data_IF_340124195112
#
_entry.id   IF_340124195112
#
_cell.length_a   1.000
_cell.length_b   1.000
_cell.length_c   1.000
_cell.angle_alpha   90.00
_cell.angle_beta   90.00
_cell.angle_gamma   90.00
#
_symmetry.space_group_name_H-M   'P 1'
#
loop_
_entity.id
_entity.type
_entity.pdbx_description
1 polymer ?
#
# COMPACT_ATOMS: atom_id res chain seq x y z
N UNK A 1 -2.82 -11.26 0.73
CA UNK A 1 -2.21 -11.03 2.20
C UNK A 1 -1.40 -12.33 2.49
N UNK A 2 -0.57 -12.36 2.93
CA UNK A 2 0.10 -13.85 3.14
C UNK A 2 0.83 -13.73 4.46
N UNK A 3 0.76 -14.96 5.52
CA UNK A 3 0.93 -15.26 7.13
C UNK A 3 1.84 -16.34 6.88
N UNK A 4 3.45 -16.10 7.74
CA UNK A 4 4.06 -16.69 8.15
C UNK A 4 3.60 -17.57 9.39
N UNK A 5 4.67 -18.65 9.61
CA UNK A 5 4.56 -19.44 10.98
C UNK A 5 4.06 -18.37 11.86
N UNK A 6 5.32 -17.62 12.03
CA UNK A 6 5.81 -16.32 12.91
C UNK A 6 4.81 -15.55 13.57
N UNK A 7 3.51 -15.66 12.32
CA UNK A 7 2.05 -14.58 12.98
C UNK A 7 1.80 -15.01 14.32
N UNK A 8 1.39 -14.20 15.27
CA UNK A 8 1.10 -12.96 15.05
C UNK A 8 2.47 -12.46 15.87
N UNK A 9 3.71 -13.03 16.19
CA UNK A 9 4.91 -12.27 16.63
C UNK A 9 5.58 -10.99 14.99
N UNK A 10 5.36 -12.36 14.09
CA UNK A 10 5.43 -10.89 12.97
C UNK A 10 4.34 -10.84 11.81
N UNK A 11 4.42 -9.47 11.38
CA UNK A 11 3.41 -8.94 10.85
C UNK A 11 3.10 -9.50 9.17
N UNK A 12 1.62 -9.87 8.68
CA UNK A 12 1.48 -10.86 7.65
C UNK A 12 2.06 -9.64 6.22
N UNK A 13 2.65 -10.21 5.27
CA UNK A 13 2.66 -9.61 3.66
C UNK A 13 1.57 -9.31 3.01
N UNK A 14 1.21 -7.65 2.61
CA UNK A 14 0.52 -7.92 2.03
C UNK A 14 1.13 -7.02 0.59
N UNK A 15 0.36 -7.81 -0.85
CA UNK A 15 0.51 -7.28 -1.84
C UNK A 15 -0.32 -7.18 -3.10
N UNK A 16 -0.60 -6.08 -3.39
CA UNK A 16 -1.16 -6.13 -4.84
C UNK A 16 -0.76 -6.54 -5.85
N UNK A 17 -1.54 -6.56 -7.06
CA UNK A 17 -0.82 -6.99 -8.53
C UNK A 17 0.27 -6.77 -8.68
N UNK A 18 1.29 -7.01 -9.20
CA UNK A 18 2.76 -6.23 -9.86
C UNK A 18 2.49 -4.85 -10.75
N UNK A 19 3.21 -4.09 -10.41
CA UNK A 19 3.20 -2.78 -10.92
C UNK A 19 1.90 -1.73 -10.96
N UNK A 20 1.35 -2.18 -9.71
CA UNK A 20 -0.16 -1.75 -8.76
C UNK A 20 0.93 -0.15 -8.85
N UNK A 21 0.18 0.79 -9.17
CA UNK A 21 0.64 2.38 -9.22
C UNK A 21 -0.18 3.12 -7.61
N UNK A 22 1.11 3.29 -7.38
CA UNK A 22 1.02 4.06 -5.63
C UNK A 22 2.39 4.49 -5.05
N UNK A 23 2.64 5.46 -4.92
CA UNK A 23 3.60 5.76 -3.80
C UNK A 23 4.26 4.94 -3.04
N UNK A 24 3.46 4.35 -1.91
CA UNK A 24 3.93 3.60 -1.23
C UNK A 24 3.73 2.17 -1.46
N UNK A 25 3.59 1.57 -2.92
CA UNK A 25 3.56 0.14 -3.51
C UNK A 25 4.29 0.27 -3.99
N UNK A 26 5.60 -1.12 -3.86
CA UNK A 26 6.75 -1.77 -4.52
C UNK A 26 6.36 -1.79 -5.12
N UNK A 27 6.79 -2.28 -6.98
CA UNK A 27 6.95 -2.57 -8.24
C UNK A 27 6.76 -4.26 -8.16
N UNK A 28 6.80 -5.01 -7.30
CA UNK A 28 6.30 -6.13 -6.85
C UNK A 28 5.04 -6.52 -6.02
N UNK A 29 4.06 -5.21 -6.16
CA UNK A 29 3.13 -5.45 -5.09
C UNK A 29 3.47 -5.19 -3.98
N UNK A 30 4.47 -5.15 -3.07
CA UNK A 30 4.33 -5.32 -1.89
C UNK A 30 4.00 -3.68 -1.52
N UNK A 31 3.36 -3.69 -0.41
CA UNK A 31 2.80 -2.72 0.24
C UNK A 31 3.92 -1.71 1.19
N UNK A 32 4.13 -0.96 1.80
CA UNK A 32 4.76 -0.15 2.40
C UNK A 32 4.26 0.60 3.58
N UNK A 33 3.88 -0.17 4.82
CA UNK A 33 3.01 0.51 5.95
C UNK A 33 3.55 0.27 6.68
N UNK A 34 3.96 1.25 7.97
CA UNK A 34 4.47 1.42 9.19
C UNK A 34 3.81 0.05 10.23
N UNK A 35 2.48 0.01 10.09
CA UNK A 35 2.26 -0.82 10.68
C UNK A 35 2.39 -2.44 10.29
N UNK A 36 2.51 -2.93 9.02
CA UNK A 36 3.60 -3.82 8.33
C UNK A 36 4.66 -4.24 8.44
N UNK A 37 5.15 -3.08 9.04
CA UNK A 37 6.96 -3.26 9.69
C UNK A 37 7.38 -3.84 11.01
N UNK A 38 7.89 -5.17 11.15
CA UNK A 38 8.17 -5.40 13.01
C UNK A 38 8.98 -4.58 13.13
N UNK A 39 9.82 -3.78 13.05
CA UNK A 39 11.42 -2.87 13.57
C UNK A 39 10.06 -1.43 14.05
N UNK A 40 8.93 -1.44 13.52
CA UNK A 40 8.19 0.03 13.19
C UNK A 40 7.21 0.16 14.44
N UNK A 41 6.09 -0.22 13.03
CA UNK A 41 4.70 0.32 13.67
C UNK A 41 4.06 -1.39 14.54
N UNK A 42 4.11 -2.72 13.82
CA UNK A 42 3.77 -3.89 13.92
C UNK A 42 3.47 -4.01 15.28
N UNK A 43 2.39 -4.69 15.88
CA UNK A 43 1.80 -5.18 17.03
C UNK A 43 1.31 -6.69 16.97
N UNK A 44 1.25 -7.72 17.89
CA UNK A 44 0.37 -9.01 17.39
C UNK A 44 -1.23 -8.24 17.73
N UNK A 45 -1.71 -6.70 18.64
CA UNK A 45 -3.39 -7.28 18.73
C UNK A 45 -3.57 -6.47 17.90
N UNK A 46 -3.11 -6.20 16.35
CA UNK A 46 -3.21 -5.48 15.02
C UNK A 46 -4.25 -6.51 14.43
N UNK A 47 -5.22 -6.38 13.98
CA UNK A 47 -6.31 -7.16 13.42
C UNK A 47 -6.04 -6.61 11.91
N UNK A 48 -6.79 -7.77 10.98
CA UNK A 48 -7.07 -7.98 10.13
C UNK A 48 -7.82 -6.95 9.66
N UNK A 49 -8.85 -6.22 9.95
CA UNK A 49 -9.16 -5.03 10.03
C UNK A 49 -8.79 -3.68 10.08
N UNK A 50 -8.06 -3.96 10.67
CA UNK A 50 -6.99 -2.75 10.96
C UNK A 50 -6.11 -1.94 10.02
N UNK A 51 -5.89 -3.53 9.33
CA UNK A 51 -4.66 -3.51 8.39
C UNK A 51 -5.65 -2.97 7.12
N UNK A 52 -6.40 -4.02 6.97
CA UNK A 52 -7.07 -3.11 5.37
C UNK A 52 -7.27 -1.85 5.77
N UNK A 53 -8.02 -1.14 6.98
CA UNK A 53 -8.50 0.06 6.90
C UNK A 53 -7.67 1.09 6.11
N UNK A 54 -6.20 0.63 7.12
CA UNK A 54 -5.17 1.44 7.05
C UNK A 54 -4.09 0.94 5.61
N UNK A 55 -4.56 0.18 4.98
CA UNK A 55 -4.76 0.46 3.56
C UNK A 55 -5.24 1.13 2.83
N UNK A 56 -6.17 1.12 3.00
CA UNK A 56 -7.55 1.96 2.40
C UNK A 56 -7.12 3.42 2.69
N UNK A 57 -6.83 3.94 3.86
CA UNK A 57 -6.03 5.35 4.06
C UNK A 57 -4.74 5.66 3.66
N UNK A 58 -3.97 4.81 3.16
CA UNK A 58 -2.92 5.04 2.69
C UNK A 58 -2.93 5.28 1.39
N UNK A 59 -3.89 4.15 0.36
CA UNK A 59 -4.41 4.78 -0.87
C UNK A 59 -5.06 6.02 -1.10
N UNK A 60 -5.84 6.82 -0.04
CA UNK A 60 -6.16 7.82 -0.20
C UNK A 60 -5.19 9.31 0.43
N UNK A 61 -4.45 8.54 1.05
CA UNK A 61 -3.32 9.80 1.93
C UNK A 61 -2.01 8.89 1.68
N UNK A 62 -1.44 9.03 0.57
CA UNK A 62 -0.10 8.55 0.27
C UNK A 62 1.03 9.18 1.36
N UNK A 63 1.82 8.37 2.19
CA UNK A 63 2.89 8.63 2.77
C UNK A 63 4.59 9.17 2.08
N UNK A 64 4.76 10.65 1.34
CA UNK A 64 5.70 10.94 1.14
C UNK A 64 7.15 10.63 1.79
N UNK A 65 7.19 10.81 2.86
CA UNK A 65 8.24 10.10 3.56
C UNK A 65 8.80 8.37 3.90
N UNK A 66 7.97 7.97 2.97
CA UNK A 66 8.64 6.34 3.04
C UNK A 66 8.14 5.71 1.11
N UNK A 67 8.80 6.54 0.08
CA UNK A 67 8.83 6.30 -1.22
C UNK A 67 9.33 4.40 -1.27
N UNK A 68 7.93 4.12 -2.00
CA UNK A 68 8.04 2.57 -2.73
C UNK A 68 8.58 2.31 -4.00
N UNK A 69 7.64 3.00 -4.55
CA UNK A 69 8.20 3.36 -6.31
C UNK A 69 7.77 5.26 -6.79
N UNK A 70 9.19 4.87 -7.66
CA UNK A 70 10.03 6.28 -7.78
C UNK A 70 8.91 6.77 -8.63
N UNK A 71 8.10 6.72 -9.82
CA UNK A 71 7.42 6.70 -10.55
C UNK A 71 5.80 7.52 -9.99
N UNK A 72 5.51 6.50 -9.19
CA UNK A 72 4.06 6.89 -8.06
C UNK A 72 4.86 8.28 -7.03
N UNK A 73 5.65 8.12 -6.76
CA UNK A 73 5.94 9.30 -6.19
C UNK A 73 6.79 10.54 -6.77
N UNK A 74 7.01 10.71 -7.19
CA UNK A 74 7.61 11.89 -8.39
C UNK A 74 6.59 12.83 -9.32
N UNK A 75 5.26 11.81 -9.26
CA UNK A 75 3.98 12.02 -10.11
C UNK A 75 3.26 12.67 -8.56
N UNK A 76 3.39 12.23 -7.48
CA UNK A 76 2.48 12.76 -6.73
C UNK A 76 3.09 13.69 -6.01
N UNK A 77 4.44 14.14 -5.98
CA UNK A 77 5.11 15.41 -5.51
C UNK A 77 5.33 16.61 -6.63
N UNK A 78 4.96 16.39 -7.78
CA UNK A 78 5.76 16.97 -8.35
C UNK A 78 4.48 17.33 -10.07
N UNK A 79 3.44 16.61 -9.85
CA UNK A 79 2.29 16.79 -10.23
C UNK A 79 0.78 15.84 -9.73
N UNK A 80 0.23 16.45 -9.30
CA UNK A 80 -1.04 15.81 -8.78
C UNK A 80 -2.11 15.62 -9.74
N UNK A 81 -2.29 16.37 -10.56
CA UNK A 81 -2.88 16.25 -11.45
C UNK A 81 -3.09 15.49 -12.55
N UNK A 82 -1.40 14.78 -12.79
CA UNK A 82 -1.44 13.65 -13.68
C UNK A 82 -1.50 12.73 -13.10
N UNK A 83 -0.70 12.58 -11.67
CA UNK A 83 -1.05 11.58 -9.95
C UNK A 83 -2.65 11.33 -10.62
N UNK A 84 -3.66 12.05 -10.11
CA UNK A 84 -4.86 11.57 -10.18
C UNK A 84 -5.73 11.07 -11.34
N UNK A 85 -5.23 11.56 -12.57
CA UNK A 85 -5.30 11.12 -13.48
C UNK A 85 -4.93 9.46 -13.91
N UNK A 86 -3.55 8.79 -13.32
CA UNK A 86 -3.20 7.67 -13.16
C UNK A 86 -3.90 7.00 -12.65
N UNK A 87 -4.26 7.58 -11.16
CA UNK A 87 -4.76 6.92 -9.90
C UNK A 87 -6.62 6.48 -10.54
N UNK A 88 -7.05 7.15 -11.35
CA UNK A 88 -8.43 7.10 -11.96
C UNK A 88 -8.73 6.10 -13.35
N UNK A 89 -7.27 6.34 -13.87
CA UNK A 89 -7.10 4.97 -14.93
C UNK A 89 -7.19 3.59 -14.45
N UNK A 90 -5.98 3.63 -13.03
CA UNK A 90 -5.76 2.35 -12.69
C UNK A 90 -7.70 1.93 -11.86
N UNK A 91 -8.17 2.76 -11.53
CA UNK A 91 -9.07 2.51 -10.55
C UNK A 91 -10.22 1.85 -11.33
N UNK A 92 -10.50 2.23 -12.83
CA UNK A 92 -11.34 1.47 -14.23
C UNK A 92 -10.68 0.11 -14.53
N UNK A 93 -9.52 -0.13 -13.85
CA UNK A 93 -8.88 -1.73 -14.40
C UNK A 93 -9.55 -2.86 -13.33
N UNK A 94 -9.81 -2.24 -12.22
CA UNK A 94 -10.63 -3.24 -11.02
C UNK A 94 -11.82 -3.04 -10.33
N UNK A 95 -12.77 -3.05 -11.53
CA UNK A 95 -14.38 -2.90 -11.06
C UNK A 95 -14.91 -4.01 -9.62
N UNK A 96 -15.60 -3.66 -9.35
CA UNK A 96 -16.24 -4.11 -8.47
C UNK A 96 -16.77 -6.16 -8.87
N UNK A 97 -15.98 -6.72 -8.24
CA UNK A 97 -16.56 -8.24 -8.63
C UNK A 97 -18.33 -7.87 -8.77
N UNK A 98 -18.66 -8.03 -9.50
CA UNK A 98 -20.39 -8.45 -9.62
C UNK A 98 -20.48 -9.60 -9.51
#
# INVERSE_FOLDING_TARGET
MHFSEDYPSKPPKCKFPQGFFHPNVYPSGTVCLSILNEDSGWRPAITVKQILIGIQDLLGQPNPADPAQTEGYHMFIQDEVEYGKRVRQQAKQYPPLV
#
